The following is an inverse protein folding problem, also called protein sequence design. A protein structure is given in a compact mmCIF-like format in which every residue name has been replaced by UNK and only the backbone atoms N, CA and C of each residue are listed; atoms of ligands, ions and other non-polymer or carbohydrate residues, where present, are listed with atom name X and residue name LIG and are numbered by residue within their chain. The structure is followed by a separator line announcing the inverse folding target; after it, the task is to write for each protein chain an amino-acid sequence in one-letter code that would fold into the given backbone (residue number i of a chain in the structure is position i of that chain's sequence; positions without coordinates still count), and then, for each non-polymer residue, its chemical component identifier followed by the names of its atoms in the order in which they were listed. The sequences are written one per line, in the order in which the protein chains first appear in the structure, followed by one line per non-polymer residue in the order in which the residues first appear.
data_IF_460442050233
#
_entry.id   IF_460442050233
#
_cell.length_a   1.000
_cell.length_b   1.000
_cell.length_c   1.000
_cell.angle_alpha   90.00
_cell.angle_beta   90.00
_cell.angle_gamma   90.00
#
_symmetry.space_group_name_H-M   'P 1'
#
loop_
_entity.id
_entity.type
_entity.pdbx_description
1 polymer ?
#
# COMPACT_ATOMS: atom_id res chain seq x y z
N UNK A 1 -0.65 28.77 2.40
CA UNK A 1 -0.35 27.96 3.53
C UNK A 1 -1.52 27.20 3.96
N UNK A 2 -2.23 26.82 3.52
CA UNK A 2 -3.58 26.44 4.64
C UNK A 2 -4.28 25.09 4.89
N UNK A 3 -3.96 23.92 3.46
CA UNK A 3 -4.26 22.98 3.61
C UNK A 3 -3.75 22.18 4.88
N UNK A 4 -2.12 22.51 5.24
CA UNK A 4 -2.07 21.75 6.39
C UNK A 4 -2.75 22.04 7.53
N UNK A 5 -2.68 23.53 7.69
CA UNK A 5 -3.80 24.15 8.73
C UNK A 5 -4.91 23.27 8.87
N UNK A 6 -5.78 23.21 7.69
CA UNK A 6 -6.83 22.63 8.14
C UNK A 6 -7.22 21.20 7.99
N UNK A 7 -6.01 20.37 7.98
CA UNK A 7 -5.94 18.57 8.33
C UNK A 7 -5.72 18.78 9.66
N UNK A 8 -4.73 20.33 10.12
CA UNK A 8 -4.41 19.62 11.68
C UNK A 8 -5.24 19.91 12.81
N UNK A 9 -6.62 21.27 12.16
CA UNK A 9 -7.62 21.20 12.79
C UNK A 9 -8.78 20.03 12.76
N UNK A 10 -8.65 19.47 11.84
CA UNK A 10 -9.35 18.17 11.55
C UNK A 10 -8.67 16.93 12.48
N UNK A 11 -7.66 16.50 12.38
CA UNK A 11 -7.52 15.89 13.21
C UNK A 11 -7.33 16.65 14.87
N UNK A 12 -7.14 17.45 15.37
CA UNK A 12 -7.45 18.16 16.47
C UNK A 12 -8.83 17.67 16.65
N UNK A 13 -9.72 17.90 16.19
CA UNK A 13 -11.23 17.84 16.82
C UNK A 13 -11.67 16.20 16.43
N UNK A 14 -10.91 15.48 15.35
CA UNK A 14 -10.97 14.08 15.61
C UNK A 14 -10.37 13.96 16.74
N UNK A 15 -9.34 14.05 17.41
CA UNK A 15 -8.53 13.28 18.70
C UNK A 15 -9.72 14.25 20.01
N UNK A 16 -10.04 15.32 19.82
CA UNK A 16 -11.01 15.40 20.98
C UNK A 16 -12.59 14.69 20.72
N UNK A 17 -13.23 14.67 20.06
CA UNK A 17 -13.86 13.36 19.66
C UNK A 17 -13.86 12.02 20.22
N UNK A 18 -12.56 11.30 19.56
CA UNK A 18 -12.32 10.22 20.35
C UNK A 18 -12.08 9.92 21.52
N UNK A 19 -11.47 11.35 21.91
CA UNK A 19 -11.46 10.76 23.88
C UNK A 19 -12.62 11.40 24.54
N UNK A 20 -13.41 11.99 23.62
CA UNK A 20 -14.72 12.44 24.62
C UNK A 20 -15.50 10.98 24.99
N UNK A 21 -15.78 10.74 26.07
CA UNK A 21 -16.55 9.27 26.59
C UNK A 21 -18.42 9.70 26.23
N UNK A 22 -18.80 10.49 25.54
CA UNK A 22 -19.55 10.25 24.74
C UNK A 22 -19.56 10.03 23.61
N UNK A 23 -18.36 9.88 22.94
CA UNK A 23 -18.11 8.92 21.80
C UNK A 23 -18.14 7.73 21.86
N UNK A 24 -17.10 7.24 23.07
CA UNK A 24 -17.29 6.34 22.97
C UNK A 24 -18.00 5.39 23.41
N UNK A 25 -19.55 6.00 23.98
CA UNK A 25 -20.64 5.53 24.26
C UNK A 25 -21.01 5.38 23.38
N UNK A 26 -21.67 6.45 22.20
CA UNK A 26 -22.00 6.56 20.84
C UNK A 26 -21.87 5.56 20.16
N UNK A 27 -20.00 4.92 20.30
CA UNK A 27 -20.13 4.32 19.54
C UNK A 27 -19.98 2.65 19.89
N UNK A 28 -20.02 2.54 21.57
CA UNK A 28 -20.53 1.21 22.06
C UNK A 28 -22.00 0.84 21.76
N UNK A 29 -22.75 1.73 21.63
CA UNK A 29 -24.16 1.39 21.35
C UNK A 29 -25.08 0.58 19.98
N UNK A 30 -25.10 -0.31 20.11
CA UNK A 30 -25.16 -1.24 19.21
C UNK A 30 -26.31 -1.10 17.77
N UNK A 31 -27.01 0.33 18.22
CA UNK A 31 -27.87 0.81 17.18
C UNK A 31 -27.39 2.01 16.46
N UNK A 32 -26.35 2.15 17.20
CA UNK A 32 -25.21 3.27 16.31
C UNK A 32 -24.49 2.27 15.62
N UNK A 33 -23.69 1.22 15.69
CA UNK A 33 -22.85 0.44 15.20
C UNK A 33 -23.42 0.11 13.60
N UNK A 34 -24.81 -0.76 13.98
CA UNK A 34 -25.43 -1.11 13.04
C UNK A 34 -26.08 0.01 11.71
N UNK A 35 -26.37 1.08 12.29
CA UNK A 35 -26.87 2.64 11.54
C UNK A 35 -25.45 2.61 10.48
N UNK A 36 -24.47 3.03 11.64
CA UNK A 36 -22.99 3.45 10.74
C UNK A 36 -22.45 2.07 9.87
N UNK A 37 -22.91 0.47 10.25
CA UNK A 37 -22.25 0.03 9.67
C UNK A 37 -23.31 -0.32 8.10
N UNK A 38 -24.53 -0.09 7.89
CA UNK A 38 -25.56 -0.16 6.72
C UNK A 38 -24.96 1.40 6.18
N UNK A 39 -24.96 1.95 6.57
CA UNK A 39 -23.95 3.58 5.96
C UNK A 39 -22.94 3.64 5.14
N UNK A 40 -22.32 2.58 5.96
CA UNK A 40 -20.45 3.00 5.73
C UNK A 40 -20.77 1.47 4.38
N UNK A 41 -21.65 0.12 4.75
CA UNK A 41 -21.36 -1.00 3.19
C UNK A 41 -22.10 -0.17 1.80
N UNK A 42 -23.18 0.71 2.34
CA UNK A 42 -24.26 1.36 1.10
C UNK A 42 -23.14 2.37 0.66
N UNK A 43 -22.26 2.91 1.09
CA UNK A 43 -21.10 4.00 0.62
C UNK A 43 -20.30 3.08 0.15
N UNK A 44 -19.51 2.09 0.13
CA UNK A 44 -18.30 1.12 -0.15
C UNK A 44 -19.88 1.05 -1.43
N UNK A 45 -20.63 0.11 -1.56
CA UNK A 45 -21.44 -0.08 -2.89
C UNK A 45 -21.42 0.97 -3.93
N UNK A 46 -22.03 2.55 -3.44
CA UNK A 46 -22.11 3.46 -4.15
C UNK A 46 -20.19 3.96 -4.55
N UNK A 47 -19.27 3.86 -4.21
CA UNK A 47 -18.45 4.30 -4.65
C UNK A 47 -17.64 2.99 -5.25
N UNK A 48 -17.73 1.91 -5.14
CA UNK A 48 -17.45 0.48 -6.10
C UNK A 48 -18.50 0.96 -7.43
N UNK A 49 -19.77 1.60 -7.12
CA UNK A 49 -20.74 1.20 -8.60
C UNK A 49 -20.21 2.59 -9.73
N UNK A 50 -19.77 3.98 -8.73
CA UNK A 50 -19.39 5.05 -9.71
C UNK A 50 -18.28 4.41 -10.27
N UNK A 51 -16.71 3.74 -9.88
CA UNK A 51 -15.77 3.43 -10.08
C UNK A 51 -16.00 2.68 -11.39
N UNK A 52 -16.69 1.47 -11.00
CA UNK A 52 -17.03 0.66 -12.60
C UNK A 52 -17.55 1.37 -13.27
N UNK A 53 -18.65 2.46 -13.05
CA UNK A 53 -18.97 3.16 -14.45
C UNK A 53 -18.09 4.10 -14.84
N UNK A 54 -17.21 4.63 -14.10
CA UNK A 54 -15.94 5.71 -14.76
C UNK A 54 -15.48 4.56 -15.72
N UNK A 55 -14.81 3.16 -15.21
CA UNK A 55 -14.22 2.37 -15.86
C UNK A 55 -14.47 1.74 -17.05
N UNK A 56 -16.19 1.46 -17.12
CA UNK A 56 -16.51 0.92 -18.11
C UNK A 56 -16.86 2.53 -19.35
N UNK A 57 -16.69 3.26 -18.76
CA UNK A 57 -17.43 4.44 -19.96
C UNK A 57 -15.45 5.16 -20.11
N UNK A 58 -14.81 5.00 -19.56
CA UNK A 58 -13.51 5.14 -20.10
C UNK A 58 -12.88 4.23 -20.80
N UNK A 59 -12.99 2.88 -20.80
CA UNK A 59 -13.12 1.58 -21.90
C UNK A 59 -13.65 2.35 -23.20
N UNK A 60 -15.42 2.62 -23.17
CA UNK A 60 -16.42 2.99 -24.34
C UNK A 60 -15.25 4.22 -25.02
N UNK A 61 -14.82 5.16 -23.98
CA UNK A 61 -14.29 6.23 -24.87
C UNK A 61 -13.28 5.87 -25.26
N UNK A 62 -12.51 4.88 -25.02
CA UNK A 62 -10.96 4.90 -25.39
C UNK A 62 -9.89 5.40 -23.93
N UNK A 63 -10.03 6.01 -23.32
CA UNK A 63 -9.71 6.86 -22.51
C UNK A 63 -8.67 5.84 -21.35
N UNK A 64 -7.78 5.67 -21.22
CA UNK A 64 -6.51 5.30 -20.35
C UNK A 64 -6.88 5.60 -19.09
N UNK A 65 -7.40 4.66 -17.82
CA UNK A 65 -7.52 5.10 -16.98
C UNK A 65 -6.09 5.58 -16.09
N UNK A 66 -6.33 5.97 -14.80
CA UNK A 66 -5.23 6.54 -13.97
C UNK A 66 -4.88 5.14 -13.56
N UNK A 67 -5.32 3.84 -13.30
CA UNK A 67 -4.59 2.79 -12.93
C UNK A 67 -4.07 2.09 -13.85
N UNK A 68 -4.20 2.50 -15.62
CA UNK A 68 -4.13 1.60 -16.65
C UNK A 68 -2.68 2.34 -17.25
N UNK A 69 -2.44 3.62 -16.51
CA UNK A 69 -1.21 4.48 -17.12
C UNK A 69 -0.41 3.74 -15.47
N UNK A 70 -1.09 4.08 -14.44
CA UNK A 70 -0.09 2.96 -14.06
C UNK A 70 0.40 2.24 -13.61
N UNK A 71 -0.46 1.04 -13.96
CA UNK A 71 0.31 -0.38 -14.57
C UNK A 71 1.13 -0.05 -15.68
N UNK A 72 1.02 0.29 -16.81
CA UNK A 72 2.04 0.76 -17.99
C UNK A 72 3.43 1.02 -17.22
N UNK A 73 3.10 2.14 -16.78
CA UNK A 73 4.34 2.94 -15.87
C UNK A 73 5.66 1.63 -15.09
N UNK A 74 4.44 0.86 -14.49
CA UNK A 74 5.04 -0.30 -13.72
C UNK A 74 6.10 -1.31 -14.57
N UNK A 75 5.28 -1.75 -15.82
CA UNK A 75 5.25 -2.50 -17.10
C UNK A 75 6.89 -1.96 -17.69
N UNK A 76 7.22 -0.79 -17.90
CA UNK A 76 7.74 0.13 -18.60
C UNK A 76 8.61 -0.10 -17.48
N UNK A 77 8.98 0.12 -16.23
CA UNK A 77 10.00 0.42 -15.37
C UNK A 77 10.57 -1.35 -14.95
N UNK A 78 10.00 -2.34 -15.50
CA UNK A 78 10.44 -4.00 -14.93
C UNK A 78 11.24 -4.35 -16.74
N UNK A 79 10.32 -3.67 -17.79
CA UNK A 79 11.60 -3.94 -18.95
C UNK A 79 12.53 -2.96 -18.40
N UNK A 80 12.64 -1.68 -18.27
CA UNK A 80 13.98 -1.27 -18.64
C UNK A 80 14.98 -1.88 -17.65
N UNK A 81 14.54 -2.36 -16.47
CA UNK A 81 15.68 -3.44 -15.23
C UNK A 81 16.07 -4.39 -15.98
N UNK A 82 15.08 -4.77 -17.15
CA UNK A 82 15.97 -6.21 -17.70
C UNK A 82 16.49 -5.95 -18.76
N UNK A 83 16.30 -4.88 -19.50
CA UNK A 83 17.48 -4.55 -20.55
C UNK A 83 18.50 -4.01 -20.14
N UNK A 84 18.32 -2.94 -18.41
CA UNK A 84 19.84 -2.98 -17.81
C UNK A 84 20.48 -3.93 -17.57
N UNK A 85 19.74 -4.80 -16.76
CA UNK A 85 20.52 -6.02 -16.57
C UNK A 85 20.91 -7.29 -17.62
N UNK A 86 20.20 -6.80 -18.71
CA UNK A 86 21.23 -7.96 -20.66
C UNK A 86 22.21 -7.16 -20.91
N UNK A 87 22.24 -5.66 -20.15
CA UNK A 87 23.33 -4.90 -20.49
C UNK A 87 24.51 -5.26 -19.79
N UNK A 88 24.21 -5.69 -18.60
CA UNK A 88 25.13 -5.45 -17.67
C UNK A 88 25.73 -6.88 -17.18
N UNK A 89 24.59 -8.01 -17.64
CA UNK A 89 25.07 -9.47 -17.71
C UNK A 89 26.29 -9.67 -18.81
N UNK A 90 26.26 -8.72 -19.09
CA UNK A 90 28.22 -8.96 -20.23
C UNK A 90 29.25 -8.89 -19.74
N UNK A 91 29.30 -8.18 -18.61
CA UNK A 91 30.32 -7.84 -17.41
C UNK A 91 30.75 -9.37 -16.51
N UNK A 92 31.73 -10.08 -17.26
CA UNK A 92 32.14 -11.27 -15.83
C UNK A 92 32.45 -10.74 -14.82
N UNK A 93 31.68 -10.70 -13.56
CA UNK A 93 31.25 -10.54 -12.15
C UNK A 93 32.85 -11.84 -11.80
N UNK A 94 34.07 -10.45 -12.19
CA UNK A 94 35.34 -11.19 -11.68
C UNK A 94 35.54 -11.15 -9.96
N UNK A 95 35.27 -11.84 -9.45
CA UNK A 95 35.94 -12.32 -8.32
C UNK A 95 34.89 -12.51 -6.61
N UNK A 96 34.16 -13.20 -6.95
CA UNK A 96 34.00 -14.04 -5.52
C UNK A 96 35.10 -14.56 -4.88
N UNK A 97 36.38 -14.64 -3.74
CA UNK A 97 36.73 -15.60 -3.35
C UNK A 97 36.18 -16.29 -2.78
N UNK A 98 36.63 -17.44 -2.91
CA UNK A 98 36.48 -18.83 -2.12
C UNK A 98 36.25 -18.88 -0.68
N UNK A 99 34.97 -18.90 0.15
CA UNK A 99 35.21 -18.94 1.44
C UNK A 99 35.47 -20.30 1.74
N UNK A 100 36.94 -20.70 1.57
CA UNK A 100 37.18 -21.76 1.84
C UNK A 100 37.93 -21.77 3.08
N UNK A 101 37.40 -21.60 4.43
CA UNK A 101 37.87 -21.75 5.94
C UNK A 101 36.69 -22.18 6.72
N UNK A 102 36.26 -23.19 6.63
CA UNK A 102 35.47 -23.81 7.86
C UNK A 102 36.57 -24.83 8.48
N UNK A 103 36.88 -24.79 9.66
CA UNK A 103 37.05 -25.48 10.45
C UNK A 103 36.27 -25.90 11.78
N UNK A 104 35.53 -26.99 12.13
CA UNK A 104 35.14 -26.98 13.04
C UNK A 104 35.54 -27.29 14.09
N UNK A 105 34.62 -26.95 15.47
CA UNK A 105 35.28 -26.42 17.08
C UNK A 105 35.57 -28.27 17.22
N UNK A 106 37.05 -28.35 17.39
CA UNK A 106 37.16 -28.91 18.34
C UNK A 106 36.79 -29.68 19.77
N UNK A 107 35.85 -30.63 19.68
CA UNK A 107 35.43 -30.88 20.98
C UNK A 107 36.79 -31.47 21.82
N UNK A 108 37.27 -30.55 22.94
CA UNK A 108 38.02 -31.60 23.46
C UNK A 108 37.32 -31.94 24.46
N UNK A 109 36.79 -33.18 25.09
CA UNK A 109 36.39 -34.23 26.05
C UNK A 109 37.75 -34.27 27.45
N UNK A 110 37.23 -34.36 27.94
CA UNK A 110 37.80 -34.57 29.82
C UNK A 110 39.23 -33.62 30.27
N UNK A 111 38.77 -33.75 31.54
CA UNK A 111 39.97 -33.88 32.64
C UNK A 111 39.86 -33.19 33.92
#
# INVERSE_FOLDING_TARGET
MDIEKLKARALEKAMKIAQSDSAQQIMADERFQRAFAQVFESSMKARDSIEKTRRDLAHRFNLATEDDLRDMKRKLERLERRLERQQEGGKPRRGRPSRSEAAPPGEDEDA
#
